data_IF_020480550445
#
_entry.id   IF_020480550445
#
_cell.length_a   1.000
_cell.length_b   1.000
_cell.length_c   1.000
_cell.angle_alpha   90.00
_cell.angle_beta   90.00
_cell.angle_gamma   90.00
#
_symmetry.space_group_name_H-M   'P 1'
#
loop_
_entity.id
_entity.type
_entity.pdbx_description
1 polymer ?
#
# COMPACT_ATOMS: atom_id res chain seq x y z
N UNK A 1 -43.50 -7.15 -7.63
CA UNK A 1 -42.37 -6.51 -8.39
C UNK A 1 -43.43 -5.51 -8.85
N UNK A 2 -44.81 -4.56 -8.40
CA UNK A 2 -45.34 -3.45 -8.35
C UNK A 2 -45.40 -2.58 -7.50
N UNK A 3 -45.22 -2.58 -5.64
CA UNK A 3 -45.23 -2.02 -4.70
C UNK A 3 -44.10 -0.69 -4.41
N UNK A 4 -42.91 -1.10 -5.05
CA UNK A 4 -41.81 0.04 -5.12
C UNK A 4 -42.28 1.13 -5.88
N UNK A 5 -42.62 0.69 -7.38
CA UNK A 5 -43.15 1.77 -8.17
C UNK A 5 -43.53 2.75 -7.99
N UNK A 6 -44.95 2.43 -7.72
CA UNK A 6 -46.20 2.99 -7.17
C UNK A 6 -45.37 4.38 -6.06
N UNK A 7 -45.00 4.09 -5.06
CA UNK A 7 -44.37 5.05 -4.05
C UNK A 7 -43.14 5.86 -4.70
N UNK A 8 -42.77 6.09 -5.89
CA UNK A 8 -41.19 6.30 -6.61
C UNK A 8 -41.80 7.99 -6.65
N UNK A 9 -42.91 8.31 -6.93
CA UNK A 9 -43.49 9.63 -6.99
C UNK A 9 -43.52 10.68 -5.40
N UNK A 10 -43.95 9.44 -4.68
CA UNK A 10 -43.60 10.59 -3.07
C UNK A 10 -42.30 10.99 -2.58
N UNK A 11 -41.61 11.54 -3.23
CA UNK A 11 -40.58 11.69 -2.57
C UNK A 11 -39.93 10.69 -1.30
N UNK A 12 -39.86 9.34 -1.59
CA UNK A 12 -39.00 8.29 -0.89
C UNK A 12 -37.87 8.90 -0.61
N UNK A 13 -37.43 9.75 0.28
CA UNK A 13 -36.11 9.49 1.80
C UNK A 13 -36.53 10.72 2.20
N UNK A 14 -37.51 10.81 3.59
CA UNK A 14 -37.02 12.11 4.28
C UNK A 14 -35.95 12.40 4.71
N UNK A 15 -35.69 13.77 4.58
CA UNK A 15 -33.96 13.95 4.39
C UNK A 15 -33.80 14.20 6.37
N UNK A 16 -33.28 12.90 6.17
CA UNK A 16 -32.61 12.27 7.66
C UNK A 16 -31.73 13.79 8.05
N UNK A 17 -31.87 13.57 9.20
CA UNK A 17 -31.14 14.46 10.31
C UNK A 17 -29.81 13.44 10.06
N UNK A 18 -29.65 12.34 9.94
CA UNK A 18 -28.43 11.69 9.85
C UNK A 18 -27.30 12.33 9.22
N UNK A 19 -26.10 13.28 9.64
CA UNK A 19 -24.66 13.23 9.42
C UNK A 19 -24.11 12.51 9.10
N UNK A 20 -23.18 12.10 8.25
CA UNK A 20 -21.82 11.72 8.31
C UNK A 20 -21.10 12.52 8.97
N UNK A 21 -20.50 11.93 10.18
CA UNK A 21 -19.37 12.44 10.66
C UNK A 21 -18.12 11.92 10.39
N UNK A 22 -17.25 11.74 9.20
CA UNK A 22 -16.05 11.48 8.64
C UNK A 22 -14.73 11.52 9.69
N UNK A 23 -14.95 11.98 10.75
CA UNK A 23 -14.01 12.39 11.80
C UNK A 23 -13.57 11.04 12.53
N UNK A 24 -14.38 10.45 12.79
CA UNK A 24 -13.80 9.38 13.79
C UNK A 24 -13.05 7.86 12.69
N UNK A 25 -13.52 8.29 11.06
CA UNK A 25 -12.72 7.47 10.30
C UNK A 25 -11.47 8.11 10.03
N UNK A 26 -11.09 8.81 10.80
CA UNK A 26 -9.72 9.26 9.94
C UNK A 26 -8.62 8.35 11.17
N UNK A 27 -8.20 7.65 10.68
CA UNK A 27 -6.78 7.45 10.76
C UNK A 27 -6.05 7.84 11.84
N UNK A 28 -5.33 7.52 12.88
CA UNK A 28 -4.34 8.27 13.81
C UNK A 28 -3.12 8.69 12.68
N UNK A 29 -2.47 9.42 12.88
CA UNK A 29 -1.54 9.95 11.80
C UNK A 29 -0.13 8.75 12.07
N UNK A 30 -0.13 8.29 11.08
CA UNK A 30 1.25 7.38 10.94
C UNK A 30 2.32 8.42 10.80
N UNK A 31 3.13 7.88 12.10
CA UNK A 31 4.49 8.86 12.06
C UNK A 31 5.30 8.55 11.08
N UNK A 32 5.37 8.71 9.99
CA UNK A 32 6.51 8.66 8.68
C UNK A 32 8.07 8.94 9.20
N UNK A 33 9.28 8.82 9.35
CA UNK A 33 10.55 9.01 9.57
C UNK A 33 10.97 9.71 8.53
N UNK A 34 11.64 10.70 8.44
CA UNK A 34 12.35 11.36 7.65
C UNK A 34 13.53 10.28 6.79
N UNK A 35 13.98 9.77 7.62
CA UNK A 35 14.89 8.63 6.58
C UNK A 35 14.08 7.55 5.98
N UNK A 36 13.30 6.87 5.73
CA UNK A 36 12.40 6.40 5.18
C UNK A 36 12.04 7.13 3.84
N UNK A 37 12.23 8.09 3.62
CA UNK A 37 12.32 9.03 1.82
C UNK A 37 13.72 9.48 1.75
N UNK A 38 14.96 9.12 2.06
CA UNK A 38 16.02 8.99 2.14
C UNK A 38 16.64 7.83 0.90
N UNK A 39 17.48 7.49 0.25
CA UNK A 39 17.99 6.73 -0.62
C UNK A 39 18.93 5.10 0.38
N UNK A 40 18.79 4.70 0.20
CA UNK A 40 19.10 3.45 1.04
C UNK A 40 20.55 2.80 0.70
N UNK A 41 21.46 2.60 1.40
CA UNK A 41 22.99 2.05 0.99
C UNK A 41 22.54 0.33 -0.06
N UNK A 42 23.62 0.49 -0.92
CA UNK A 42 23.86 -0.60 -1.58
C UNK A 42 24.39 -0.71 -2.60
N UNK A 43 24.11 -1.57 -3.77
CA UNK A 43 24.31 -1.52 -5.06
C UNK A 43 23.06 -0.85 -5.66
N UNK A 44 23.37 -0.59 -6.99
CA UNK A 44 22.49 0.23 -7.72
C UNK A 44 20.62 -0.29 -7.91
N UNK A 45 19.48 -0.53 -7.60
CA UNK A 45 18.68 -1.24 -7.77
C UNK A 45 18.12 -0.62 -9.01
N UNK A 46 17.78 -1.98 -10.54
CA UNK A 46 16.96 -1.51 -11.29
C UNK A 46 15.75 -2.33 -11.50
N UNK A 47 14.78 -2.28 -11.89
CA UNK A 47 13.47 -2.49 -12.64
C UNK A 47 13.69 -3.54 -14.12
N UNK A 48 13.48 -4.20 -14.36
CA UNK A 48 13.64 -5.32 -15.94
C UNK A 48 12.34 -5.92 -16.08
N UNK A 49 11.05 -6.13 -14.94
CA UNK A 49 10.33 -6.77 -15.14
C UNK A 49 9.28 -5.61 -15.61
N UNK A 50 8.56 -6.13 -16.78
CA UNK A 50 7.37 -4.76 -17.53
C UNK A 50 6.00 -5.93 -16.24
N UNK A 51 5.01 -4.95 -16.29
CA UNK A 51 3.44 -4.83 -15.82
C UNK A 51 3.01 -6.61 -16.61
N UNK A 52 2.98 -6.55 -17.91
CA UNK A 52 2.72 -7.91 -18.59
C UNK A 52 3.58 -8.85 -18.13
N UNK A 53 4.56 -8.93 -17.63
CA UNK A 53 5.06 -10.16 -17.16
C UNK A 53 4.86 -10.77 -15.60
N UNK A 54 3.92 -9.93 -14.85
CA UNK A 54 3.44 -10.20 -13.68
C UNK A 54 1.65 -10.11 -13.46
N UNK A 55 1.34 -9.41 -14.54
CA UNK A 55 -0.27 -9.21 -14.87
C UNK A 55 -0.92 -10.39 -14.37
N UNK A 56 -0.71 -11.58 -15.10
CA UNK A 56 -0.82 -12.85 -15.23
C UNK A 56 -0.92 -13.79 -14.21
N UNK A 57 -0.20 -13.38 -13.33
CA UNK A 57 0.16 -14.13 -11.92
C UNK A 57 -1.16 -14.40 -10.93
N UNK A 58 -1.80 -15.56 -10.84
CA UNK A 58 -2.73 -15.34 -9.50
C UNK A 58 -1.87 -15.67 -8.37
N UNK A 59 -2.35 -16.04 -7.01
CA UNK A 59 -1.75 -15.95 -5.68
C UNK A 59 -0.58 -17.32 -5.69
N UNK A 60 -0.76 -18.61 -6.75
CA UNK A 60 -0.26 -19.48 -6.75
C UNK A 60 1.17 -19.23 -7.08
N UNK A 61 1.23 -17.93 -8.45
CA UNK A 61 2.45 -17.78 -9.20
C UNK A 61 3.00 -16.88 -8.29
N UNK A 62 2.40 -15.73 -7.30
CA UNK A 62 3.05 -14.88 -6.65
C UNK A 62 4.23 -15.58 -5.65
N UNK A 63 3.01 -16.31 -5.01
CA UNK A 63 3.91 -17.11 -3.53
C UNK A 63 5.00 -18.43 -4.29
N UNK A 64 5.00 -18.59 -5.49
CA UNK A 64 5.77 -19.52 -5.82
C UNK A 64 6.83 -18.99 -6.54
N UNK A 65 6.82 -17.39 -7.33
CA UNK A 65 8.02 -16.54 -7.93
C UNK A 65 8.51 -15.75 -6.52
N UNK A 66 8.26 -15.62 -5.61
CA UNK A 66 8.81 -15.09 -4.67
C UNK A 66 9.57 -15.41 -3.88
N UNK A 67 9.14 -17.17 -3.53
CA UNK A 67 10.03 -17.99 -3.45
C UNK A 67 10.86 -18.65 -3.94
N UNK A 68 11.03 -18.41 -5.33
CA UNK A 68 12.16 -18.72 -5.93
C UNK A 68 12.97 -17.98 -6.42
N UNK A 69 12.74 -16.70 -5.65
CA UNK A 69 13.80 -15.67 -6.16
C UNK A 69 15.37 -15.87 -5.39
N UNK A 70 16.03 -16.21 -6.56
CA UNK A 70 17.19 -16.16 -6.48
C UNK A 70 18.09 -15.45 -5.90
N UNK A 71 18.29 -14.03 -6.19
CA UNK A 71 18.77 -13.06 -5.60
C UNK A 71 17.54 -11.71 -5.35
N UNK A 72 18.66 -10.84 -4.42
CA UNK A 72 17.87 -9.70 -4.12
C UNK A 72 17.14 -8.64 -5.54
N UNK A 73 17.85 -8.82 -5.79
CA UNK A 73 17.48 -7.87 -7.43
C UNK A 73 16.40 -8.33 -7.98
N UNK A 74 16.15 -9.78 -8.16
CA UNK A 74 14.81 -10.93 -8.56
C UNK A 74 13.61 -10.35 -7.60
N UNK A 75 14.11 -10.52 -6.29
CA UNK A 75 12.86 -10.39 -5.44
C UNK A 75 12.72 -9.04 -5.49
N UNK A 76 13.36 -7.75 -5.98
CA UNK A 76 13.50 -6.61 -6.01
C UNK A 76 12.24 -6.31 -6.66
N UNK A 77 12.77 -6.92 -8.03
CA UNK A 77 11.93 -6.91 -9.30
C UNK A 77 10.39 -7.38 -8.86
N UNK A 78 10.47 -8.55 -8.31
CA UNK A 78 8.91 -9.18 -7.76
C UNK A 78 7.93 -7.82 -6.75
N UNK A 79 9.10 -7.37 -5.77
CA UNK A 79 8.13 -6.02 -4.80
C UNK A 79 7.79 -5.24 -5.22
N UNK A 80 8.30 -4.49 -6.68
CA UNK A 80 8.41 -3.55 -7.52
C UNK A 80 6.42 -3.62 -7.69
N UNK A 81 5.90 -4.50 -8.04
CA UNK A 81 4.79 -4.66 -8.31
C UNK A 81 3.73 -4.99 -7.18
N UNK A 82 3.98 -5.36 -6.26
CA UNK A 82 3.31 -5.42 -4.78
C UNK A 82 1.77 -4.56 -5.39
N UNK A 83 0.79 -5.22 -4.91
CA UNK A 83 -0.66 -4.41 -4.68
C UNK A 83 -1.69 -4.99 -3.94
N UNK A 84 -1.06 -6.20 -3.26
CA UNK A 84 -2.08 -6.34 -1.95
C UNK A 84 -1.08 -7.28 -0.55
N UNK A 85 -1.40 -6.75 0.21
CA UNK A 85 -0.70 -7.15 2.10
C UNK A 85 -0.39 -8.34 1.82
N UNK A 86 -0.84 -9.30 1.48
CA UNK A 86 -0.63 -10.55 1.69
C UNK A 86 0.86 -10.96 1.07
N UNK A 87 1.32 -10.55 -0.03
CA UNK A 87 2.10 -10.64 -1.12
C UNK A 87 3.56 -9.88 -0.12
N UNK A 88 3.51 -8.79 0.40
CA UNK A 88 4.26 -8.18 1.07
C UNK A 88 4.96 -8.87 2.35
N UNK A 89 4.00 -9.73 3.28
CA UNK A 89 4.23 -10.41 4.22
C UNK A 89 5.46 -11.22 3.73
N UNK A 90 5.11 -11.99 2.91
CA UNK A 90 6.08 -13.08 2.46
C UNK A 90 7.16 -12.92 1.76
N UNK A 91 7.56 -11.65 1.07
CA UNK A 91 8.52 -10.45 0.50
C UNK A 91 9.63 -10.18 1.81
N UNK A 92 8.84 -9.56 2.66
CA UNK A 92 9.51 -9.54 4.13
C UNK A 92 9.99 -10.20 5.34
N UNK A 93 9.55 -11.51 4.54
CA UNK A 93 10.21 -13.08 5.39
C UNK A 93 11.10 -13.32 4.57
N UNK A 94 11.20 -13.03 3.17
CA UNK A 94 12.19 -13.75 2.39
C UNK A 94 13.57 -13.55 2.82
N UNK A 95 14.72 -14.61 2.70
CA UNK A 95 15.98 -14.48 2.81
C UNK A 95 16.90 -13.71 2.22
N UNK A 96 16.51 -13.01 1.40
CA UNK A 96 17.10 -12.56 0.33
C UNK A 96 16.60 -10.34 0.57
N UNK A 97 15.27 -10.64 1.42
CA UNK A 97 14.71 -9.36 1.86
C UNK A 97 16.02 -8.35 2.44
N UNK A 98 16.16 -7.31 1.83
CA UNK A 98 17.33 -5.96 2.11
C UNK A 98 16.10 -5.19 2.75
N UNK A 99 17.27 -4.06 2.95
CA UNK A 99 16.78 -2.91 3.71
C UNK A 99 15.84 -1.80 1.89
N UNK A 100 16.53 -1.97 1.21
CA UNK A 100 16.41 -1.30 0.24
C UNK A 100 14.55 -1.90 -0.35
N UNK A 101 14.47 -3.39 -0.23
CA UNK A 101 13.50 -3.94 -0.59
C UNK A 101 12.30 -3.80 0.63
N UNK A 102 12.48 -3.78 1.61
CA UNK A 102 11.46 -3.52 2.81
C UNK A 102 11.43 -1.72 2.59
N UNK A 103 12.19 -1.38 2.66
CA UNK A 103 11.89 0.56 2.44
C UNK A 103 10.25 0.16 0.77
N UNK A 104 10.80 -0.16 -0.17
CA UNK A 104 9.79 -0.37 -1.08
C UNK A 104 8.73 -0.90 -1.34
N UNK A 105 8.76 -1.86 -0.17
CA UNK A 105 7.28 -2.54 -0.02
C UNK A 105 6.48 -1.33 1.30
N UNK A 106 7.36 -0.71 2.05
CA UNK A 106 6.86 0.64 2.58
C UNK A 106 6.15 0.92 1.91
N UNK A 107 6.46 1.41 0.67
CA UNK A 107 5.85 2.78 -0.10
C UNK A 107 5.23 1.95 -0.83
N UNK A 108 4.47 0.76 -1.49
CA UNK A 108 3.61 -0.23 -1.81
C UNK A 108 3.04 0.05 -1.31
N UNK A 109 2.96 -0.44 -0.01
CA UNK A 109 1.86 -0.54 0.84
C UNK A 109 1.49 0.91 1.56
N UNK A 110 2.11 1.77 1.51
CA UNK A 110 1.65 3.23 1.62
C UNK A 110 0.93 3.72 0.21
N UNK A 111 1.45 3.34 -0.95
CA UNK A 111 0.26 4.11 -1.60
C UNK A 111 -0.84 3.47 -2.48
N UNK A 112 -0.67 1.66 -2.49
CA UNK A 112 -1.22 1.23 -3.30
C UNK A 112 -2.36 0.67 -2.54
N UNK A 113 -1.82 -0.09 -0.97
CA UNK A 113 -2.81 -0.57 -0.56
C UNK A 113 -3.25 -0.19 0.81
N UNK A 114 -3.74 1.06 0.61
CA UNK A 114 -3.66 2.23 1.80
C UNK A 114 -5.57 1.94 2.26
N UNK A 115 -6.45 0.97 1.24
CA UNK A 115 -8.03 0.96 1.46
C UNK A 115 -7.63 -0.37 2.63
N UNK A 116 -6.37 -0.79 3.17
CA UNK A 116 -6.89 -2.59 3.60
C UNK A 116 -6.66 -1.87 5.29
N UNK A 117 -7.91 -2.55 5.58
CA UNK A 117 -7.41 -2.01 7.17
C UNK A 117 -6.35 -2.56 8.36
N UNK A 118 -5.82 -3.82 7.78
CA UNK A 118 -4.67 -4.10 8.19
C UNK A 118 -3.24 -3.05 7.76
N UNK A 119 -2.65 -2.62 6.37
CA UNK A 119 -1.49 -1.22 5.98
C UNK A 119 -1.56 -0.51 7.51
N UNK A 120 -1.75 -0.47 8.34
CA UNK A 120 -0.72 0.21 9.35
C UNK A 120 0.00 -0.20 10.30
N UNK A 121 -0.95 -1.23 10.36
CA UNK A 121 -0.08 -2.21 11.72
C UNK A 121 1.13 -2.75 10.69
N UNK A 122 1.26 -3.08 9.74
CA UNK A 122 2.51 -3.79 8.89
C UNK A 122 3.16 -2.55 8.38
N UNK A 123 3.08 -1.09 8.19
CA UNK A 123 3.62 -0.15 8.39
C UNK A 123 4.74 0.16 9.37
N UNK A 124 3.78 -0.21 10.30
CA UNK A 124 4.48 0.03 11.60
C UNK A 124 5.93 -0.67 11.85
N UNK A 125 5.40 -2.37 12.04
CA UNK A 125 6.26 -3.35 11.42
C UNK A 125 7.31 -3.78 10.94
N UNK A 126 7.19 -2.78 9.45
CA UNK A 126 8.53 -2.55 8.70
C UNK A 126 9.21 -1.75 9.52
N UNK A 127 8.77 -0.02 9.59
CA UNK A 127 9.72 0.59 10.67
C UNK A 127 10.19 0.39 11.46
N UNK A 128 10.17 -0.36 12.13
CA UNK A 128 10.38 -1.47 13.79
C UNK A 128 11.55 -2.17 13.14
N UNK A 129 11.24 -2.44 12.02
CA UNK A 129 12.28 -3.68 11.39
C UNK A 129 13.22 -2.94 11.10
N UNK A 130 13.26 -2.28 10.28
CA UNK A 130 14.52 -1.76 9.64
C UNK A 130 15.23 -0.97 11.02
N UNK A 131 14.67 -0.62 11.82
CA UNK A 131 15.44 0.38 12.94
C UNK A 131 16.03 -0.68 13.43
N UNK A 132 15.73 -1.92 13.68
CA UNK A 132 16.50 -2.88 14.01
C UNK A 132 17.30 -3.53 14.07
N UNK A 133 17.51 -3.12 12.69
CA UNK A 133 18.41 -3.22 11.70
C UNK A 133 18.61 -5.13 11.27
N UNK A 134 17.05 -5.60 10.97
CA UNK A 134 16.73 -6.69 10.72
C UNK A 134 17.15 -7.28 9.08
N UNK A 135 16.95 -6.33 8.76
CA UNK A 135 17.42 -6.69 6.83
C UNK A 135 19.14 -6.03 6.70
N UNK A 136 19.59 -7.05 5.90
CA UNK A 136 21.11 -6.68 5.44
C UNK A 136 21.05 -5.09 4.43
N UNK A 137 21.93 -4.58 4.64
CA UNK A 137 21.74 -3.30 3.43
C UNK A 137 22.48 -4.08 1.97
N UNK A 138 21.60 -4.76 0.86
CA UNK A 138 22.50 -5.16 -0.58
C UNK A 138 21.85 -4.28 -1.57
N UNK A 139 20.55 -4.04 -1.61
CA UNK A 139 20.19 -3.03 -2.54
C UNK A 139 20.32 -1.62 -1.96
N UNK A 140 20.62 -0.62 -3.14
CA UNK A 140 20.25 1.08 -2.91
C UNK A 140 18.58 0.93 -3.55
N UNK A 141 17.72 1.52 -2.69
CA UNK A 141 16.62 1.96 -3.46
C UNK A 141 16.11 3.44 -3.15
N UNK A 142 15.77 4.15 -4.05
CA UNK A 142 15.30 5.79 -3.72
C UNK A 142 14.07 5.98 -4.11
N UNK A 143 13.45 6.11 -3.00
CA UNK A 143 11.56 6.48 -3.33
C UNK A 143 11.30 8.03 -3.83
N UNK A 144 12.50 8.76 -4.02
CA UNK A 144 12.53 9.97 -4.00
C UNK A 144 12.51 10.17 -6.50
N UNK A 145 13.17 9.36 -6.70
CA UNK A 145 12.73 8.60 -8.15
C UNK A 145 11.63 7.65 -8.22
N UNK A 146 10.95 7.27 -7.32
CA UNK A 146 10.36 6.37 -7.79
C UNK A 146 8.04 6.95 -7.95
N UNK A 147 7.94 6.80 -9.40
CA UNK A 147 6.96 8.01 -9.79
C UNK A 147 5.45 7.07 -8.99
N UNK A 148 5.55 6.22 -8.25
CA UNK A 148 4.58 5.29 -7.74
C UNK A 148 4.67 6.14 -6.27
N UNK A 149 5.87 6.55 -5.50
CA UNK A 149 5.28 7.01 -4.31
C UNK A 149 4.94 8.29 -4.82
N UNK A 150 3.52 8.28 -3.77
CA UNK A 150 2.73 9.68 -3.41
C UNK A 150 2.38 9.73 -1.84
N UNK A 151 3.29 10.23 -1.05
CA UNK A 151 2.75 10.72 -0.18
C UNK A 151 1.69 12.22 0.13
N UNK A 152 0.95 11.48 0.91
CA UNK A 152 0.61 12.32 1.77
C UNK A 152 0.33 12.70 3.17
N UNK A 153 0.20 13.74 3.82
CA UNK A 153 0.56 13.82 5.14
C UNK A 153 -0.62 13.39 6.13
N UNK A 154 -1.82 13.94 5.59
CA UNK A 154 -3.09 13.08 5.75
C UNK A 154 -3.89 11.61 4.82
N UNK A 155 -3.76 10.60 5.56
CA UNK A 155 -4.55 9.89 4.70
C UNK A 155 -5.68 9.76 5.06
N UNK A 156 -6.22 9.82 4.13
CA UNK A 156 -8.04 9.76 3.98
C UNK A 156 -8.57 7.64 3.84
N UNK A 157 -8.65 7.52 4.32
CA UNK A 157 -9.49 5.76 4.66
C UNK A 157 -10.53 5.64 3.20
N UNK A 158 -11.23 6.97 2.85
CA UNK A 158 -12.21 6.82 2.12
C UNK A 158 -12.62 8.69 1.71
N UNK A 159 -12.08 8.34 0.49
CA UNK A 159 -12.73 9.90 0.22
C UNK A 159 -14.46 9.64 0.07
N UNK A 160 -14.98 10.18 0.78
CA UNK A 160 -16.63 10.68 0.22
C UNK A 160 -16.49 11.38 -0.74
N UNK A 161 -17.23 10.66 -1.96
CA UNK A 161 -17.78 12.16 -2.57
C UNK A 161 -18.71 13.09 -2.44
N UNK A 162 -18.50 13.78 -3.31
CA UNK A 162 -18.53 15.56 -2.89
C UNK A 162 -20.03 15.71 -2.78
N UNK A 163 -21.08 15.29 -3.68
CA UNK A 163 -22.20 14.78 -3.10
C UNK A 163 -22.82 14.90 -2.00
N UNK A 164 -21.94 14.01 -0.85
CA UNK A 164 -22.18 13.67 0.64
C UNK A 164 -21.41 14.77 1.13
N UNK A 165 -20.08 15.98 0.95
CA UNK A 165 -19.81 16.53 1.92
C UNK A 165 -20.50 17.81 1.54
N UNK A 166 -20.46 18.32 2.70
CA UNK A 166 -21.16 19.81 2.72
C UNK A 166 -20.51 21.09 2.15
N UNK A 167 -20.95 21.86 1.38
CA UNK A 167 -20.18 23.00 1.18
C UNK A 167 -20.01 23.73 2.58
N UNK A 168 -18.76 24.29 3.09
CA UNK A 168 -17.99 24.80 4.32
C UNK A 168 -18.48 25.97 4.89
#
# INVERSE_FOLDING_TARGET
MQTLLINYPKGFYPKTTIVFDPKPLYESELLILDWIFQRTNGEESYVYYEEDNIDYWFEEDWKKNINRAETSIELFNIAYFINEPEHADLILQHPLCDKGIAVLVFWRLYTECSLYTDTNDKLKEIINNILNNRYPEILSYNPQSDEKVVYKKKKIAWEIPEIFRKPV
#
